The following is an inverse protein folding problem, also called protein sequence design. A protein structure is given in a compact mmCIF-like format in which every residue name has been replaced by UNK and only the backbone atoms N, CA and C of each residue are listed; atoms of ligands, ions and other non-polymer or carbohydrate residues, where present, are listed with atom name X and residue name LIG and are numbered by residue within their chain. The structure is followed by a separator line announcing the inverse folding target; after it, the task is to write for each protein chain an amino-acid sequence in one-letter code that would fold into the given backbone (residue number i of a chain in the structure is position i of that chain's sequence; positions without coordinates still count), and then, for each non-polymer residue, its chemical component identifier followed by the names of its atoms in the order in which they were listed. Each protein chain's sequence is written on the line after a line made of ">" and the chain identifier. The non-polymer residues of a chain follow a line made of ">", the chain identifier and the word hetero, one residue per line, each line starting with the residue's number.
data_IF_376568608949
#
_entry.id   IF_376568608949
#
_cell.length_a   1.000
_cell.length_b   1.000
_cell.length_c   1.000
_cell.angle_alpha   90.00
_cell.angle_beta   90.00
_cell.angle_gamma   90.00
#
_symmetry.space_group_name_H-M   'P 1'
#
loop_
_entity.id
_entity.type
_entity.pdbx_description
1 polymer ?
#
# COMPACT_ATOMS: atom_id res chain seq x y z
N UNK A 1 -7.64 -3.74 13.91
CA UNK A 1 -7.15 -3.09 12.73
C UNK A 1 -6.30 -3.80 11.94
N UNK A 2 -6.83 -3.25 10.56
CA UNK A 2 -5.98 -3.29 9.49
C UNK A 2 -5.04 -2.42 8.78
N UNK A 3 -4.60 -3.08 7.93
CA UNK A 3 -3.17 -1.52 7.48
C UNK A 3 -2.95 -2.61 5.76
N UNK A 4 -3.37 -1.59 4.88
CA UNK A 4 -2.84 -1.52 3.78
C UNK A 4 -1.65 -0.82 3.63
N UNK A 5 -0.59 -1.33 3.10
CA UNK A 5 0.46 -0.76 2.51
C UNK A 5 0.72 0.17 1.07
N UNK A 6 0.89 0.76 1.00
CA UNK A 6 1.27 1.46 -0.36
C UNK A 6 2.34 1.11 -1.21
N UNK A 7 2.58 1.45 -2.20
CA UNK A 7 3.75 1.14 -3.03
C UNK A 7 5.45 1.58 -2.50
N UNK A 8 5.08 3.30 -2.07
CA UNK A 8 6.20 3.90 -1.63
C UNK A 8 6.98 3.29 -0.31
N UNK A 9 5.78 3.16 0.82
CA UNK A 9 6.22 2.16 1.82
C UNK A 9 6.85 1.27 1.60
N UNK A 10 6.73 0.26 0.48
CA UNK A 10 7.12 -0.83 0.73
C UNK A 10 9.20 -0.94 -0.12
N UNK A 11 8.32 0.21 -1.15
CA UNK A 11 10.01 0.63 -1.70
C UNK A 11 10.93 1.71 -0.29
N UNK A 12 10.56 2.44 0.28
CA UNK A 12 11.18 2.53 1.30
C UNK A 12 11.48 1.91 2.34
N UNK A 13 10.83 0.80 2.90
CA UNK A 13 11.77 -0.32 3.24
C UNK A 13 12.91 -0.97 3.29
N UNK A 14 12.97 -1.58 1.63
CA UNK A 14 13.58 -2.25 0.79
C UNK A 14 14.66 -1.86 1.14
N UNK A 15 14.47 -0.38 0.70
CA UNK A 15 15.51 0.91 0.43
C UNK A 15 16.50 1.22 2.30
N UNK A 16 15.31 0.77 3.46
CA UNK A 16 16.18 0.71 4.68
C UNK A 16 15.61 2.05 5.55
N UNK A 17 14.48 3.06 5.02
CA UNK A 17 14.46 3.93 5.51
C UNK A 17 13.80 3.75 6.97
N UNK A 18 14.57 4.01 7.78
CA UNK A 18 14.33 3.90 9.42
C UNK A 18 13.11 4.03 10.16
N UNK A 19 12.63 5.31 9.43
CA UNK A 19 11.15 5.57 10.19
C UNK A 19 10.25 4.55 9.66
N UNK A 20 9.99 3.85 8.25
CA UNK A 20 9.32 3.25 7.37
C UNK A 20 9.53 1.46 8.19
N UNK A 21 10.99 1.48 8.30
CA UNK A 21 11.13 -0.33 8.64
C UNK A 21 10.59 -0.16 9.96
N UNK A 22 10.26 0.66 10.76
CA UNK A 22 10.19 0.80 12.62
C UNK A 22 8.38 0.85 12.43
N UNK A 23 8.02 1.61 11.43
CA UNK A 23 6.84 1.92 11.41
C UNK A 23 6.08 0.29 11.24
N UNK A 24 6.59 -0.90 9.76
CA UNK A 24 6.20 -1.92 9.41
C UNK A 24 6.63 -3.00 10.56
N UNK A 25 7.65 -2.95 11.25
CA UNK A 25 8.46 -4.46 11.90
C UNK A 25 8.48 -4.24 13.53
N UNK A 26 7.38 -3.05 13.92
CA UNK A 26 7.02 -2.17 15.50
C UNK A 26 6.50 -3.03 15.76
N UNK A 27 6.27 -2.80 16.87
CA UNK A 27 4.99 -3.75 18.26
C UNK A 27 3.92 -3.86 17.61
N UNK A 28 3.28 -2.48 16.90
CA UNK A 28 2.08 -2.35 16.43
C UNK A 28 1.78 -3.00 15.78
N UNK A 29 2.27 -3.95 14.61
CA UNK A 29 2.04 -4.61 13.58
C UNK A 29 2.05 -6.27 14.15
N UNK A 30 2.01 -5.96 15.68
CA UNK A 30 2.14 -7.49 16.11
C UNK A 30 0.29 -7.98 16.67
N UNK A 31 -0.24 -6.37 16.96
CA UNK A 31 -1.40 -6.56 17.04
C UNK A 31 -3.04 -6.40 16.00
N UNK A 32 -2.24 -6.36 14.67
CA UNK A 32 -3.44 -6.19 13.14
C UNK A 32 -3.43 -7.46 13.15
N UNK A 33 -4.69 -7.38 12.57
CA UNK A 33 -5.60 -8.72 12.15
C UNK A 33 -5.34 -9.10 10.40
N UNK A 34 -4.69 -7.68 9.86
CA UNK A 34 -4.30 -7.89 8.76
C UNK A 34 -3.20 -7.06 8.29
N UNK A 35 -2.16 -7.25 7.91
CA UNK A 35 -1.10 -6.48 7.19
C UNK A 35 -0.86 -6.88 6.09
N UNK A 36 -1.27 -5.88 4.77
CA UNK A 36 -1.08 -6.42 3.27
C UNK A 36 -0.59 -5.05 1.97
N UNK A 37 -0.99 -5.62 1.30
CA UNK A 37 -0.55 -4.52 0.27
C UNK A 37 -1.50 -5.13 -1.15
N UNK A 38 -1.95 -3.76 -2.10
CA UNK A 38 -2.40 -4.28 -3.45
C UNK A 38 -1.61 -5.28 -4.49
N UNK A 39 -2.37 -5.98 -5.21
CA UNK A 39 -1.76 -6.34 -6.00
C UNK A 39 -1.34 -5.39 -7.31
N UNK A 40 -1.72 -4.58 -7.43
CA UNK A 40 -1.38 -2.93 -8.19
C UNK A 40 0.22 -2.50 -7.53
N UNK A 41 0.60 -3.08 -6.57
CA UNK A 41 1.72 -2.44 -5.81
C UNK A 41 2.42 -3.88 -6.29
N UNK A 42 2.58 -4.63 -6.17
CA UNK A 42 3.32 -5.67 -6.54
C UNK A 42 3.89 -5.59 -8.34
N UNK A 43 2.97 -5.13 -9.18
CA UNK A 43 3.09 -5.10 -10.43
C UNK A 43 4.14 -3.91 -10.57
N UNK A 44 3.66 -2.74 -9.64
CA UNK A 44 4.67 -1.52 -9.69
C UNK A 44 5.98 -1.70 -9.11
N UNK A 45 6.30 -1.88 -8.39
CA UNK A 45 7.83 -2.67 -7.16
C UNK A 45 8.42 -3.63 -8.44
N UNK A 46 7.82 -4.68 -8.25
CA UNK A 46 8.27 -5.91 -9.22
C UNK A 46 8.70 -5.22 -10.77
N UNK A 47 7.84 -4.29 -11.77
CA UNK A 47 7.60 -4.11 -13.13
C UNK A 47 8.56 -3.09 -13.42
N UNK A 48 9.26 -2.28 -12.04
CA UNK A 48 10.17 -1.47 -12.13
C UNK A 48 11.19 -1.35 -13.25
N UNK A 49 11.77 -0.68 -14.16
CA UNK A 49 12.65 -1.04 -15.49
C UNK A 49 14.18 -1.02 -14.65
N UNK A 50 15.22 -1.99 -15.16
CA UNK A 50 16.34 -2.07 -14.52
C UNK A 50 16.95 -2.29 -13.13
N UNK A 51 15.53 -3.35 -12.60
CA UNK A 51 15.70 -4.31 -11.33
C UNK A 51 16.72 -5.22 -11.31
N UNK A 52 17.68 -5.29 -10.81
CA UNK A 52 18.91 -6.40 -11.04
C UNK A 52 18.00 -7.53 -10.10
N UNK A 53 18.61 -9.01 -10.72
CA UNK A 53 18.23 -10.06 -10.14
C UNK A 53 18.18 -10.76 -8.77
N UNK A 54 19.12 -9.82 -7.79
CA UNK A 54 19.34 -9.58 -6.16
C UNK A 54 18.34 -8.42 -5.92
N UNK A 55 17.85 -7.61 -6.41
CA UNK A 55 16.82 -6.08 -6.04
C UNK A 55 15.70 -7.20 -5.90
N UNK A 56 15.55 -7.73 -7.21
CA UNK A 56 14.13 -8.98 -7.39
C UNK A 56 13.63 -9.85 -6.13
N UNK A 57 14.48 -10.23 -6.00
CA UNK A 57 14.52 -11.41 -4.71
C UNK A 57 14.53 -10.97 -3.56
N UNK A 58 14.79 -9.62 -3.17
CA UNK A 58 15.17 -8.88 -2.00
C UNK A 58 13.36 -8.12 -1.85
N UNK A 59 12.96 -7.81 -2.97
CA UNK A 59 11.18 -7.42 -2.60
C UNK A 59 10.39 -8.57 -2.95
N UNK A 60 10.64 -9.26 -3.25
CA UNK A 60 9.88 -11.02 -3.43
C UNK A 60 9.59 -10.90 -2.01
N UNK A 61 11.08 -11.59 -1.34
CA UNK A 61 11.22 -11.67 0.18
C UNK A 61 10.41 -10.53 1.26
N UNK A 62 10.47 -9.69 0.89
CA UNK A 62 10.26 -8.13 1.48
C UNK A 62 8.02 -8.85 1.44
N UNK A 63 7.93 -8.70 0.26
CA UNK A 63 6.29 -8.81 0.11
C UNK A 63 5.71 -10.21 0.68
N UNK A 64 6.60 -10.82 0.73
CA UNK A 64 6.50 -12.19 1.03
C UNK A 64 5.83 -12.45 2.81
N UNK A 65 6.46 -11.63 3.24
CA UNK A 65 5.96 -10.97 4.47
C UNK A 65 4.50 -10.67 4.68
N UNK A 66 3.83 -10.13 3.89
CA UNK A 66 2.30 -9.63 4.06
C UNK A 66 1.52 -10.08 3.03
N UNK A 67 0.12 -9.91 3.44
CA UNK A 67 -0.89 -10.65 2.48
C UNK A 67 -1.35 -9.89 1.15
N UNK A 68 -1.17 -10.29 0.05
CA UNK A 68 -1.74 -9.90 -1.44
C UNK A 68 -3.16 -8.92 -1.16
N UNK A 69 -3.93 -8.37 -1.61
CA UNK A 69 -5.04 -8.27 -1.58
C UNK A 69 -5.53 -8.25 -3.32
N UNK A 70 -6.21 -8.94 -4.19
CA UNK A 70 -6.28 -9.55 -5.31
C UNK A 70 -7.15 -8.46 -5.71
N UNK A 71 -7.04 -7.50 -7.20
CA UNK A 71 -7.86 -6.58 -7.74
C UNK A 71 -9.22 -7.40 -8.57
N UNK A 72 -9.74 -7.27 -7.50
CA UNK A 72 -10.98 -7.70 -8.17
C UNK A 72 -12.68 -6.93 -8.58
N UNK A 73 -13.63 -7.89 -9.29
CA UNK A 73 -14.53 -6.74 -9.39
C UNK A 73 -14.69 -5.76 -8.27
N UNK A 74 -14.97 -6.02 -7.13
CA UNK A 74 -15.26 -5.27 -6.21
C UNK A 74 -14.07 -3.98 -5.91
N UNK A 75 -13.31 -4.16 -6.31
CA UNK A 75 -12.09 -3.06 -6.21
C UNK A 75 -12.36 -2.69 -7.09
N UNK A 76 -12.53 -2.67 -8.36
CA UNK A 76 -12.63 -2.26 -9.85
C UNK A 76 -13.75 -1.30 -9.80
N UNK A 77 -14.59 -1.81 -8.84
CA UNK A 77 -16.15 -1.02 -9.54
C UNK A 77 -16.08 0.33 -7.86
N UNK A 78 -15.26 0.27 -7.26
CA UNK A 78 -15.07 0.99 -5.99
C UNK A 78 -13.91 2.13 -6.55
N UNK A 79 -12.84 1.59 -7.01
CA UNK A 79 -11.98 2.58 -7.91
C UNK A 79 -12.75 3.57 -9.00
N UNK A 80 -13.70 2.61 -10.05
CA UNK A 80 -14.47 3.54 -11.09
C UNK A 80 -15.38 4.59 -9.97
N UNK A 81 -15.76 4.61 -8.63
CA UNK A 81 -16.42 5.38 -8.19
C UNK A 81 -15.84 6.55 -7.58
N UNK A 82 -14.47 5.97 -7.32
CA UNK A 82 -13.44 7.15 -6.62
C UNK A 82 -13.12 7.95 -7.78
N UNK A 83 -12.77 7.78 -8.91
CA UNK A 83 -12.21 8.49 -10.19
C UNK A 83 -13.70 9.07 -10.71
N UNK A 84 -14.33 8.84 -10.16
CA UNK A 84 -15.43 10.25 -10.65
C UNK A 84 -15.63 11.18 -9.82
N UNK A 85 -15.32 11.11 -8.39
CA UNK A 85 -15.17 11.80 -7.32
C UNK A 85 -14.31 12.71 -7.54
N UNK A 86 -12.99 12.05 -7.64
CA UNK A 86 -11.62 12.78 -7.32
C UNK A 86 -11.03 12.56 -8.23
N UNK A 87 -9.77 13.60 -8.89
CA UNK A 87 -8.79 13.57 -9.94
C UNK A 87 -7.64 12.52 -8.87
N UNK A 88 -7.41 11.59 -10.06
CA UNK A 88 -6.32 10.73 -9.13
C UNK A 88 -6.44 9.70 -10.47
N UNK A 89 -5.03 8.82 -10.18
CA UNK A 89 -4.44 7.92 -11.14
C UNK A 89 -4.42 6.74 -10.80
N UNK A 90 -4.82 5.96 -11.50
CA UNK A 90 -5.40 4.18 -11.88
C UNK A 90 -4.54 3.72 -10.97
N UNK A 91 -3.27 3.70 -10.58
CA UNK A 91 -2.86 2.80 -9.38
C UNK A 91 -3.03 3.31 -8.24
N UNK A 92 -3.02 4.81 -7.94
CA UNK A 92 -3.38 5.10 -6.60
C UNK A 92 -5.33 4.98 -6.31
N UNK A 93 -6.24 5.12 -7.25
CA UNK A 93 -7.41 4.76 -7.23
C UNK A 93 -7.18 2.85 -6.52
N UNK A 94 -6.81 2.32 -7.48
CA UNK A 94 -7.04 1.06 -7.31
C UNK A 94 -6.27 0.75 -5.98
N UNK A 95 -5.59 1.60 -5.22
CA UNK A 95 -5.09 1.51 -3.65
C UNK A 95 -5.93 1.63 -2.62
N UNK A 96 -6.55 2.92 -3.02
CA UNK A 96 -7.40 3.46 -2.54
C UNK A 96 -9.08 2.77 -2.02
N UNK A 97 -9.16 2.42 -3.24
CA UNK A 97 -10.38 1.64 -3.39
C UNK A 97 -10.36 -0.15 -2.67
N UNK A 98 -8.94 -0.77 -2.51
CA UNK A 98 -9.04 -1.74 -1.56
C UNK A 98 -8.47 -1.60 -0.46
N UNK A 99 -8.23 -0.19 0.23
CA UNK A 99 -8.09 -0.03 1.40
C UNK A 99 -9.55 0.24 2.16
N UNK A 100 -10.74 0.86 1.05
CA UNK A 100 -11.66 0.69 1.64
C UNK A 100 -12.55 -0.38 1.73
N UNK A 101 -12.43 -1.42 1.03
CA UNK A 101 -13.43 -2.31 0.84
C UNK A 101 -13.43 -3.48 2.19
N UNK A 102 -11.33 -3.55 2.32
CA UNK A 102 -10.76 -4.40 3.15
C UNK A 102 -11.06 -3.66 4.78
N UNK A 103 -11.75 -2.18 4.96
CA UNK A 103 -11.94 -1.60 6.06
C UNK A 103 -10.46 -1.12 6.45
N UNK A 104 -9.21 -1.09 5.84
CA UNK A 104 -7.82 -0.95 6.49
C UNK A 104 -7.28 0.58 6.18
N UNK A 105 -6.34 0.92 7.36
CA UNK A 105 -6.14 2.05 7.26
C UNK A 105 -5.02 2.03 6.15
N UNK A 106 -4.63 3.11 4.92
CA UNK A 106 -3.76 3.13 4.40
C UNK A 106 -2.19 3.96 4.65
N UNK A 107 -1.33 3.46 5.02
CA UNK A 107 -0.25 3.52 5.34
C UNK A 107 0.77 3.94 3.72
N UNK A 108 1.04 5.00 4.09
CA UNK A 108 1.27 6.12 2.83
C UNK A 108 2.28 6.85 3.38
N UNK A 109 3.44 7.54 2.58
CA UNK A 109 3.39 8.87 2.77
C UNK A 109 3.45 9.71 1.79
N UNK A 110 2.76 9.84 0.72
CA UNK A 110 1.55 10.66 0.25
C UNK A 110 0.40 10.56 0.59
N UNK A 111 0.08 11.14 2.09
CA UNK A 111 -1.18 11.57 2.49
C UNK A 111 -1.86 12.78 1.44
N UNK A 112 -1.58 13.24 0.99
CA UNK A 112 -1.90 14.46 0.22
C UNK A 112 -2.94 14.19 -0.44
N UNK A 113 -2.34 12.94 -1.83
CA UNK A 113 -3.22 12.51 -2.79
C UNK A 113 -4.36 12.00 -2.65
N UNK A 114 -4.42 11.12 -1.23
CA UNK A 114 -5.62 10.54 -0.70
C UNK A 114 -6.62 11.16 -0.03
N UNK A 115 -6.08 12.35 0.69
CA UNK A 115 -7.44 13.05 1.80
C UNK A 115 -8.47 13.14 1.35
N UNK A 116 -8.44 13.57 0.34
CA UNK A 116 -9.72 13.54 -0.28
C UNK A 116 -10.55 12.69 -0.38
N UNK A 117 -10.50 11.63 -0.23
CA UNK A 117 -11.31 10.47 -0.69
C UNK A 117 -12.12 9.74 0.62
N UNK A 118 -13.83 10.05 0.46
CA UNK A 118 -14.22 9.80 1.92
C UNK A 118 -13.82 8.28 2.18
N UNK A 119 -13.99 8.56 3.37
CA UNK A 119 -14.02 7.04 3.98
C UNK A 119 -12.48 6.88 4.09
N UNK A 120 -11.75 7.05 3.68
CA UNK A 120 -10.17 6.72 3.83
C UNK A 120 -9.74 6.68 4.98
N UNK A 121 -8.81 6.27 5.48
CA UNK A 121 -8.27 6.62 7.24
C UNK A 121 -6.72 6.07 6.39
N UNK A 122 -5.88 7.91 6.32
CA UNK A 122 -4.43 7.65 6.01
C UNK A 122 -3.56 7.74 7.46
N UNK A 123 -2.42 6.86 6.80
CA UNK A 123 -1.51 6.89 8.14
C UNK A 123 -0.13 7.00 7.17
N UNK A 124 1.02 8.40 8.01
CA UNK A 124 2.13 8.53 7.74
C UNK A 124 2.95 7.58 8.50
N UNK A 125 4.00 6.58 7.78
CA UNK A 125 4.95 6.29 8.52
C UNK A 125 6.05 7.14 9.64
N UNK A 126 6.18 8.13 8.87
CA UNK A 126 7.29 9.25 9.70
C UNK A 126 6.47 9.73 10.79
N UNK A 127 5.28 9.52 11.24
CA UNK A 127 4.34 10.05 12.20
C UNK A 127 3.43 9.04 12.93
N UNK A 128 3.87 7.71 12.64
CA UNK A 128 3.72 6.83 13.46
C UNK A 128 4.45 6.30 14.77
#
# INVERSE_FOLDING_TARGET
>A
MRWLLDTNVLIDAFAGRSDTVRAITGARTATLEWIGYSAATRLEVLGFPGLTAADELGLRNLLAQFSEAPIDAAVIERAIEIRKSVRIKIPDALVAATALIYEAHLVTRNTVDFKNIHGIFVLDPATM
#
